data_IF_896019650799
#
_entry.id   IF_896019650799
#
_cell.length_a   1.000
_cell.length_b   1.000
_cell.length_c   1.000
_cell.angle_alpha   90.00
_cell.angle_beta   90.00
_cell.angle_gamma   90.00
#
_symmetry.space_group_name_H-M   'P 1'
#
loop_
_entity.id
_entity.type
_entity.pdbx_description
1 polymer ?
#
# COMPACT_ATOMS: atom_id res chain seq x y z
N UNK A 1 -17.33 34.08 -13.53
CA UNK A 1 -16.23 33.47 -13.95
C UNK A 1 -14.93 34.09 -13.41
N UNK A 2 -14.14 33.34 -12.57
CA UNK A 2 -13.18 33.46 -11.90
C UNK A 2 -11.85 32.34 -12.73
N UNK A 3 -11.13 32.94 -13.54
CA UNK A 3 -10.05 31.99 -14.20
C UNK A 3 -8.97 31.78 -13.14
N UNK A 4 -9.15 30.61 -12.59
CA UNK A 4 -7.58 30.02 -12.05
C UNK A 4 -6.19 30.16 -12.77
N UNK A 5 -5.60 31.48 -12.44
CA UNK A 5 -4.23 31.62 -12.99
C UNK A 5 -3.16 30.30 -12.28
N UNK A 6 -2.82 29.67 -13.05
CA UNK A 6 -2.12 28.92 -13.03
C UNK A 6 -0.63 29.23 -13.07
N UNK A 7 0.01 29.09 -11.98
CA UNK A 7 1.42 29.81 -11.39
C UNK A 7 2.36 28.53 -12.22
N UNK A 8 3.43 29.23 -12.97
CA UNK A 8 4.50 29.08 -12.89
C UNK A 8 5.26 27.87 -13.63
N UNK A 9 4.98 28.24 -14.90
CA UNK A 9 5.89 26.82 -15.84
C UNK A 9 7.64 28.09 -15.71
N UNK A 10 8.04 27.64 -15.13
CA UNK A 10 9.62 28.49 -15.15
C UNK A 10 10.50 28.12 -16.58
N UNK A 11 10.08 28.76 -17.86
CA UNK A 11 10.88 28.78 -19.28
C UNK A 11 12.39 29.11 -18.65
N UNK A 12 13.30 28.00 -19.44
CA UNK A 12 14.28 27.70 -19.21
C UNK A 12 14.76 26.67 -18.17
N UNK A 13 14.39 25.29 -18.47
CA UNK A 13 14.96 24.37 -18.17
C UNK A 13 15.81 23.23 -18.91
N UNK A 14 17.01 23.36 -18.78
CA UNK A 14 18.22 22.17 -19.26
C UNK A 14 17.35 20.98 -18.93
N UNK A 15 17.52 20.36 -20.27
CA UNK A 15 16.96 18.73 -20.43
C UNK A 15 17.72 18.41 -19.37
N UNK A 16 19.32 18.45 -19.19
CA UNK A 16 19.67 17.78 -18.29
C UNK A 16 19.17 18.11 -17.01
N UNK A 17 18.65 18.98 -16.42
CA UNK A 17 17.46 19.32 -15.48
C UNK A 17 16.45 18.85 -15.80
N UNK A 18 15.83 18.39 -16.36
CA UNK A 18 14.69 17.52 -16.31
C UNK A 18 15.00 16.01 -15.98
N UNK A 19 15.84 15.27 -16.18
CA UNK A 19 16.49 13.85 -15.60
C UNK A 19 17.00 14.25 -14.50
N UNK A 20 17.98 15.01 -13.74
CA UNK A 20 18.14 15.45 -12.10
C UNK A 20 16.85 15.43 -11.30
N UNK A 21 15.63 15.92 -11.91
CA UNK A 21 14.47 15.78 -11.65
C UNK A 21 13.88 14.76 -11.59
N UNK A 22 13.64 13.78 -12.49
CA UNK A 22 13.43 12.77 -12.68
C UNK A 22 13.86 11.46 -11.55
N UNK A 23 15.21 11.75 -10.65
CA UNK A 23 15.43 10.91 -10.15
C UNK A 23 14.32 10.67 -9.04
N UNK A 24 13.57 11.80 -8.31
CA UNK A 24 12.75 10.99 -7.25
C UNK A 24 11.48 11.20 -8.09
N UNK A 25 10.65 9.64 -7.69
CA UNK A 25 9.49 9.87 -8.25
C UNK A 25 8.56 10.90 -7.66
N UNK A 26 7.55 11.68 -8.44
CA UNK A 26 7.57 12.72 -8.02
C UNK A 26 6.13 12.39 -6.78
N UNK A 27 5.57 11.15 -6.77
CA UNK A 27 4.62 10.75 -5.05
C UNK A 27 5.71 10.98 -4.35
N UNK A 28 6.93 10.36 -3.99
CA UNK A 28 8.06 10.43 -3.27
C UNK A 28 8.31 12.38 -2.50
N UNK A 29 8.73 12.51 -3.67
CA UNK A 29 8.97 14.20 -3.69
C UNK A 29 7.43 14.77 -2.72
N UNK A 30 6.43 14.51 -3.37
CA UNK A 30 5.26 15.23 -2.60
C UNK A 30 5.10 14.96 -1.00
N UNK A 31 5.43 13.49 -0.96
CA UNK A 31 5.36 13.25 0.24
C UNK A 31 6.51 13.95 1.16
N UNK A 32 7.69 13.65 0.61
CA UNK A 32 9.17 14.63 1.23
C UNK A 32 8.51 15.93 1.79
N UNK A 33 8.12 16.63 0.64
CA UNK A 33 7.92 17.63 1.00
C UNK A 33 6.96 17.90 2.41
N UNK A 34 5.45 17.23 1.97
CA UNK A 34 4.81 16.48 3.38
C UNK A 34 5.30 16.96 4.90
N UNK A 35 6.33 15.99 4.58
CA UNK A 35 7.41 15.70 6.16
C UNK A 35 7.74 16.87 6.24
N UNK A 36 8.67 17.42 5.35
CA UNK A 36 9.53 18.75 5.53
C UNK A 36 8.56 19.97 5.89
N UNK A 37 7.48 20.17 5.85
CA UNK A 37 6.54 21.39 6.35
C UNK A 37 5.82 20.57 7.52
N UNK A 38 6.03 19.51 8.12
CA UNK A 38 6.18 19.17 9.77
C UNK A 38 7.19 19.75 10.17
N UNK A 39 8.47 19.12 9.61
CA UNK A 39 9.67 19.76 10.23
C UNK A 39 9.96 21.29 10.49
N UNK A 40 9.33 21.72 9.46
CA UNK A 40 9.13 23.33 9.67
C UNK A 40 8.40 23.88 11.13
N UNK A 41 7.20 23.33 11.05
CA UNK A 41 6.22 23.76 12.13
C UNK A 41 6.84 23.09 12.97
N UNK A 42 7.59 22.14 13.60
CA UNK A 42 8.38 22.31 14.61
C UNK A 42 9.74 22.74 14.99
N UNK A 43 10.22 23.07 14.04
CA UNK A 43 11.09 24.32 14.06
C UNK A 43 11.04 25.38 14.79
N UNK A 44 9.79 26.28 14.06
CA UNK A 44 9.42 27.56 14.31
C UNK A 44 9.00 27.38 16.05
N UNK A 45 8.32 25.88 16.63
CA UNK A 45 8.18 26.27 17.69
C UNK A 45 8.99 25.51 19.07
N UNK A 46 9.93 25.13 18.38
CA UNK A 46 10.90 24.59 19.23
C UNK A 46 12.27 25.34 18.85
N UNK A 47 13.29 25.67 17.84
CA UNK A 47 14.24 26.78 18.12
C UNK A 47 14.16 27.96 17.12
N UNK A 48 13.76 28.74 18.31
CA UNK A 48 13.18 30.11 17.18
C UNK A 48 15.08 30.54 16.75
N UNK A 49 14.71 31.13 15.48
CA UNK A 49 16.08 31.18 14.08
C UNK A 49 16.52 29.84 13.38
N UNK A 50 16.31 28.94 13.28
CA UNK A 50 16.10 27.84 13.03
C UNK A 50 15.27 28.07 11.65
N UNK A 51 14.40 28.95 11.18
CA UNK A 51 13.58 29.16 10.01
C UNK A 51 13.60 30.80 9.82
N UNK A 52 14.33 31.16 8.92
CA UNK A 52 14.41 32.52 8.51
C UNK A 52 13.36 32.80 7.08
N UNK A 53 12.06 33.43 7.39
CA UNK A 53 10.91 33.63 6.60
C UNK A 53 10.41 32.43 6.55
N UNK A 54 10.22 31.76 5.26
CA UNK A 54 9.67 30.40 4.73
C UNK A 54 10.85 29.48 4.70
N UNK A 55 12.03 30.15 4.99
CA UNK A 55 12.75 28.75 4.28
C UNK A 55 13.52 28.15 5.55
N UNK A 56 14.01 26.93 5.54
CA UNK A 56 14.92 26.07 6.95
C UNK A 56 16.05 26.59 6.52
N UNK A 57 17.02 27.20 7.83
CA UNK A 57 18.61 27.07 7.37
C UNK A 57 19.38 25.85 7.94
N UNK A 58 20.25 25.84 6.67
CA UNK A 58 20.84 24.04 6.72
C UNK A 58 22.38 24.88 6.52
N UNK A 59 23.16 23.90 7.38
CA UNK A 59 22.95 22.40 7.80
C UNK A 59 21.90 22.42 9.33
N UNK A 60 21.07 21.26 9.11
CA UNK A 60 20.26 21.09 10.52
C UNK A 60 21.74 20.88 11.18
N UNK A 61 21.76 21.17 13.31
CA UNK A 61 22.46 20.73 13.78
C UNK A 61 21.67 19.38 14.43
N UNK A 62 22.75 18.87 15.02
CA UNK A 62 22.55 16.95 14.66
C UNK A 62 21.54 17.02 16.48
N UNK A 63 21.82 17.95 17.27
CA UNK A 63 20.94 18.16 18.73
C UNK A 63 19.33 18.70 17.86
N UNK A 64 19.15 19.11 17.30
CA UNK A 64 17.70 19.33 16.74
C UNK A 64 16.92 17.95 16.01
N UNK A 65 17.81 17.65 15.12
CA UNK A 65 17.42 16.73 14.44
C UNK A 65 16.98 15.40 15.46
N UNK A 66 17.92 15.26 16.10
CA UNK A 66 17.98 13.66 17.16
C UNK A 66 16.11 14.18 18.18
N UNK A 67 16.02 16.04 18.53
CA UNK A 67 14.75 16.38 19.59
C UNK A 67 13.40 16.14 18.39
N UNK A 68 13.67 16.20 17.10
CA UNK A 68 12.82 16.16 16.03
C UNK A 68 12.11 14.75 15.85
N UNK A 69 13.29 13.93 15.96
CA UNK A 69 13.50 12.49 15.21
C UNK A 69 12.57 12.02 17.05
N UNK A 70 12.86 12.09 18.05
CA UNK A 70 12.56 11.67 19.22
C UNK A 70 10.79 12.23 19.46
N UNK A 71 10.38 13.59 19.14
CA UNK A 71 8.98 14.40 18.34
C UNK A 71 7.93 12.94 17.78
N UNK A 72 8.25 12.25 17.18
CA UNK A 72 7.76 12.00 15.65
C UNK A 72 7.81 10.20 15.92
N UNK A 73 8.54 10.02 17.29
CA UNK A 73 8.38 8.47 17.39
C UNK A 73 7.05 7.96 18.09
N UNK A 74 6.27 9.28 18.20
CA UNK A 74 4.66 9.36 18.71
C UNK A 74 3.78 9.45 18.19
N UNK A 75 2.86 9.23 18.14
CA UNK A 75 1.28 9.40 17.63
C UNK A 75 0.83 10.55 18.08
N UNK A 76 0.83 11.70 17.52
CA UNK A 76 -0.06 12.81 18.02
C UNK A 76 -2.04 12.63 17.08
N UNK A 77 -2.14 12.73 18.59
CA UNK A 77 -4.41 12.82 18.52
C UNK A 77 -4.89 13.65 17.74
N UNK A 78 -5.28 13.31 16.76
CA UNK A 78 -6.28 14.33 16.00
C UNK A 78 -7.29 15.34 16.60
N UNK A 79 -7.02 16.38 16.91
CA UNK A 79 -8.07 17.22 17.70
C UNK A 79 -7.38 17.93 19.40
N UNK A 80 -6.45 17.57 19.83
CA UNK A 80 -5.60 17.75 21.07
C UNK A 80 -4.63 18.24 20.40
N UNK A 81 -4.64 20.06 21.10
CA UNK A 81 -3.32 20.40 21.08
C UNK A 81 -2.36 20.55 21.91
N UNK A 82 -2.62 19.50 23.26
CA UNK A 82 -1.74 19.24 24.05
C UNK A 82 -1.18 17.48 24.07
N UNK A 83 -1.54 16.75 23.38
CA UNK A 83 -2.00 15.15 23.49
C UNK A 83 -0.96 14.51 22.78
N UNK A 84 -0.05 13.88 22.97
CA UNK A 84 0.90 13.02 22.79
C UNK A 84 0.15 11.91 22.93
N UNK A 85 -0.14 10.93 22.13
CA UNK A 85 -0.65 9.54 23.12
C UNK A 85 0.09 8.57 22.98
N UNK A 86 0.52 7.79 24.08
CA UNK A 86 1.48 6.50 24.19
C UNK A 86 1.57 5.42 23.03
N UNK A 87 1.55 6.02 21.91
CA UNK A 87 1.26 4.40 20.54
C UNK A 87 2.20 5.39 19.74
N UNK A 88 3.28 4.11 19.53
CA UNK A 88 4.71 4.42 18.72
C UNK A 88 3.94 4.43 17.28
N UNK A 89 5.11 5.62 16.73
CA UNK A 89 4.69 5.44 15.38
C UNK A 89 5.19 4.55 14.70
N UNK A 90 4.92 3.94 12.81
CA UNK A 90 5.36 2.99 12.33
C UNK A 90 7.28 2.67 11.75
N UNK A 91 8.26 2.07 11.82
CA UNK A 91 9.43 2.19 11.17
C UNK A 91 9.26 3.23 10.04
N UNK A 92 8.54 2.88 9.37
CA UNK A 92 8.47 3.69 7.96
C UNK A 92 7.78 5.05 8.24
N UNK A 93 7.14 5.49 8.82
CA UNK A 93 7.10 6.65 9.06
C UNK A 93 8.23 7.59 9.54
N UNK A 94 8.65 6.73 10.24
CA UNK A 94 9.97 7.71 11.30
C UNK A 94 11.20 7.47 10.29
N UNK A 95 11.43 6.91 9.71
CA UNK A 95 12.24 6.36 8.24
C UNK A 95 11.96 7.77 7.44
N UNK A 96 11.10 7.71 7.00
CA UNK A 96 10.28 8.80 5.79
C UNK A 96 10.96 10.05 6.41
N UNK A 97 11.04 10.51 7.71
CA UNK A 97 11.53 11.56 7.71
C UNK A 97 12.84 12.11 8.18
N UNK A 98 13.43 10.84 8.25
CA UNK A 98 15.30 10.46 8.09
C UNK A 98 15.91 10.89 6.86
N UNK A 99 14.77 10.40 5.61
CA UNK A 99 14.77 10.43 4.43
C UNK A 99 14.74 11.78 3.60
N UNK A 100 13.39 12.40 4.24
CA UNK A 100 13.08 13.73 3.91
C UNK A 100 14.12 14.74 4.46
N UNK A 101 14.73 14.75 5.54
CA UNK A 101 16.12 15.58 5.94
C UNK A 101 16.96 15.91 4.94
N UNK A 102 17.52 13.83 5.03
CA UNK A 102 18.42 14.00 3.64
C UNK A 102 18.41 14.34 2.56
N UNK A 103 17.02 14.42 2.00
CA UNK A 103 16.55 14.99 0.79
C UNK A 103 16.52 16.64 1.04
N UNK A 104 15.95 17.49 2.01
CA UNK A 104 16.27 18.69 1.88
C UNK A 104 17.74 19.08 1.72
N UNK A 105 18.51 18.46 2.35
CA UNK A 105 20.01 19.53 2.91
C UNK A 105 20.19 18.83 1.27
N UNK A 106 20.15 17.87 0.37
CA UNK A 106 20.68 17.54 -0.99
C UNK A 106 19.53 18.52 -1.91
N UNK A 107 18.86 18.56 -1.58
CA UNK A 107 18.37 20.10 -2.40
C UNK A 107 18.59 21.59 -2.47
N UNK A 108 18.91 21.32 -1.07
CA UNK A 108 19.68 22.96 -0.66
C UNK A 108 21.23 22.87 -1.52
N UNK A 109 21.27 21.73 -1.48
CA UNK A 109 23.07 21.63 -2.47
C UNK A 109 24.09 21.71 -1.35
N UNK A 110 23.19 21.26 0.11
CA UNK A 110 24.89 21.41 1.26
C UNK A 110 24.54 20.25 1.60
N UNK A 111 26.26 19.86 1.62
CA UNK A 111 26.97 18.77 2.20
C UNK A 111 26.27 18.11 3.73
N UNK A 112 25.32 16.88 3.76
CA UNK A 112 25.30 16.56 5.24
C UNK A 112 26.37 16.54 5.79
N UNK A 113 26.80 17.07 7.05
CA UNK A 113 27.80 16.69 7.64
C UNK A 113 27.68 15.09 8.16
N UNK A 114 29.12 14.99 8.19
CA UNK A 114 29.00 13.20 8.05
C UNK A 114 28.73 12.76 9.93
N UNK A 115 28.73 13.58 10.79
CA UNK A 115 28.43 13.41 12.50
C UNK A 115 26.74 13.31 12.38
N UNK A 116 25.47 13.91 11.28
CA UNK A 116 24.45 14.36 10.92
C UNK A 116 24.11 13.02 10.49
N UNK A 117 24.90 12.51 8.86
CA UNK A 117 24.54 11.37 8.86
C UNK A 117 24.25 10.32 9.49
N UNK A 118 25.59 10.20 10.13
CA UNK A 118 25.89 8.75 11.09
C UNK A 118 24.92 8.75 12.29
N UNK A 119 24.30 10.00 13.03
CA UNK A 119 23.37 9.93 13.65
C UNK A 119 21.72 9.89 12.66
N UNK A 120 21.73 10.08 12.11
CA UNK A 120 20.37 9.50 11.32
C UNK A 120 20.43 7.92 10.77
N UNK A 121 21.51 7.29 10.73
CA UNK A 121 21.71 6.03 10.71
C UNK A 121 21.55 5.21 11.55
N UNK A 122 22.53 5.82 12.85
CA UNK A 122 21.81 5.42 14.31
C UNK A 122 20.68 5.55 15.05
N UNK A 123 19.85 6.22 14.44
CA UNK A 123 18.41 6.40 14.62
C UNK A 123 17.66 5.63 14.33
N UNK A 124 17.57 5.22 12.93
CA UNK A 124 17.08 4.65 12.22
C UNK A 124 17.52 3.02 12.93
N UNK A 125 18.06 2.81 12.94
CA UNK A 125 18.84 1.52 13.43
C UNK A 125 18.21 1.26 14.24
N UNK A 126 18.69 2.40 15.33
CA UNK A 126 18.07 1.83 17.08
C UNK A 126 16.58 1.84 17.17
N UNK A 127 15.91 2.60 16.24
CA UNK A 127 14.13 2.50 16.25
C UNK A 127 14.13 1.23 15.57
N UNK A 128 14.45 0.79 14.66
CA UNK A 128 13.84 -0.19 14.28
C UNK A 128 13.61 -1.74 15.16
N UNK A 129 15.13 -1.68 16.20
CA UNK A 129 14.75 -2.63 17.15
C UNK A 129 14.22 -2.08 18.47
N UNK A 130 13.90 -0.91 18.92
CA UNK A 130 12.57 -0.16 19.58
C UNK A 130 11.22 -0.96 18.87
N UNK A 131 11.19 -1.02 17.55
CA UNK A 131 9.55 -1.10 17.16
C UNK A 131 9.27 -2.68 17.01
N UNK A 132 10.73 -3.72 17.31
CA UNK A 132 10.49 -4.99 17.10
C UNK A 132 10.39 -5.23 18.71
N UNK A 133 10.52 -4.60 19.91
CA UNK A 133 10.38 -4.79 21.06
C UNK A 133 8.95 -4.21 21.04
N UNK A 134 8.09 -3.20 21.02
CA UNK A 134 6.79 -2.63 20.38
C UNK A 134 6.19 -3.87 20.51
N UNK A 135 6.18 -4.97 19.46
CA UNK A 135 5.94 -5.50 18.43
C UNK A 135 5.53 -6.97 19.62
N UNK A 136 6.96 -7.40 20.12
CA UNK A 136 6.49 -8.32 21.13
C UNK A 136 6.16 -8.30 22.52
N UNK A 137 6.13 -6.67 23.13
CA UNK A 137 4.97 -6.48 24.21
C UNK A 137 3.86 -6.54 23.77
N UNK A 138 3.29 -6.17 22.39
CA UNK A 138 1.70 -5.98 21.97
C UNK A 138 1.51 -4.80 22.08
N UNK A 139 2.55 -4.04 22.43
CA UNK A 139 1.82 -2.59 22.13
C UNK A 139 2.12 -1.59 20.60
N UNK A 140 2.31 -2.56 19.66
CA UNK A 140 2.02 -2.57 18.15
C UNK A 140 1.94 -3.44 17.56
N UNK A 141 1.67 -3.94 16.20
CA UNK A 141 0.67 -4.73 15.71
C UNK A 141 2.56 -5.34 15.24
N UNK A 142 2.45 -6.43 15.01
CA UNK A 142 3.67 -7.18 14.77
C UNK A 142 3.35 -7.52 13.04
N UNK A 143 2.55 -6.85 12.34
CA UNK A 143 2.59 -6.82 10.75
C UNK A 143 2.32 -6.11 10.43
N UNK A 144 3.19 -5.14 9.20
CA UNK A 144 3.30 -3.51 9.13
C UNK A 144 2.63 -3.72 7.41
N UNK A 145 1.82 -2.75 6.74
CA UNK A 145 1.92 -3.06 5.65
C UNK A 145 0.22 -3.17 5.04
N UNK A 146 -0.26 -3.05 3.86
CA UNK A 146 -1.30 -3.82 2.96
C UNK A 146 -1.15 -5.26 3.20
N UNK A 147 -1.88 -5.61 4.24
CA UNK A 147 -2.41 -7.24 4.09
C UNK A 147 -3.50 -7.61 3.32
N UNK A 148 -3.76 -8.29 2.06
CA UNK A 148 -4.55 -7.88 1.35
C UNK A 148 -4.90 -9.70 1.74
N UNK A 149 -4.52 -10.48 2.26
CA UNK A 149 -4.78 -11.75 3.12
C UNK A 149 -4.89 -11.59 3.92
N UNK A 150 -5.98 -12.49 5.00
CA UNK A 150 -5.49 -12.89 6.63
C UNK A 150 -6.84 -13.81 6.42
N UNK A 151 -6.56 -14.82 7.94
CA UNK A 151 -7.39 -15.31 8.77
C UNK A 151 -8.25 -14.60 9.77
N UNK A 152 -9.67 -14.95 9.62
CA UNK A 152 -10.79 -14.88 10.92
C UNK A 152 -11.60 -15.76 10.98
N UNK A 153 -11.64 -16.09 12.31
CA UNK A 153 -11.95 -17.76 12.74
C UNK A 153 -12.20 -18.73 11.16
N UNK A 154 -13.40 -19.47 10.83
CA UNK A 154 -12.84 -20.42 10.08
C UNK A 154 -12.63 -19.97 8.30
N UNK A 155 -12.77 -18.65 8.22
CA UNK A 155 -12.48 -17.84 6.89
C UNK A 155 -11.02 -17.36 6.39
N UNK A 156 -10.82 -17.81 5.21
CA UNK A 156 -9.82 -16.55 4.56
C UNK A 156 -10.34 -15.42 4.25
N UNK A 157 -9.73 -14.44 4.79
CA UNK A 157 -10.12 -12.94 4.23
C UNK A 157 -9.60 -12.48 3.52
N UNK A 158 -9.81 -12.06 2.47
CA UNK A 158 -9.65 -11.11 1.29
C UNK A 158 -9.95 -9.37 1.25
N UNK A 159 -8.76 -8.66 1.62
CA UNK A 159 -9.12 -7.22 1.36
C UNK A 159 -8.69 -6.83 0.34
N UNK A 160 -9.54 -6.55 -0.64
CA UNK A 160 -9.11 -5.56 -2.26
C UNK A 160 -9.32 -4.35 -1.91
N UNK A 161 -7.73 -3.58 -1.50
CA UNK A 161 -8.03 -1.89 -1.54
C UNK A 161 -8.32 -0.79 -2.62
N UNK A 162 -8.70 -1.25 -3.56
CA UNK A 162 -8.97 -0.69 -5.09
C UNK A 162 -9.47 -1.62 -6.03
N UNK A 163 -10.50 -0.89 -6.16
CA UNK A 163 -11.42 -1.70 -7.33
C UNK A 163 -11.84 -0.82 -8.39
N UNK A 164 -12.26 -0.98 -9.67
CA UNK A 164 -12.67 -0.26 -10.69
C UNK A 164 -13.93 0.94 -10.07
N UNK A 165 -14.62 0.59 -9.70
CA UNK A 165 -15.69 1.43 -8.76
C UNK A 165 -15.22 1.87 -7.68
N UNK A 166 -14.28 1.88 -6.95
CA UNK A 166 -13.73 2.23 -5.84
C UNK A 166 -12.65 2.72 -6.20
N UNK A 167 -12.10 3.34 -6.79
CA UNK A 167 -10.59 4.11 -6.83
C UNK A 167 -9.61 4.55 -5.31
N UNK A 168 -10.65 5.37 -4.75
CA UNK A 168 -10.07 5.98 -2.99
C UNK A 168 -10.03 4.47 -2.19
N UNK A 169 -10.59 3.45 -2.13
CA UNK A 169 -10.88 2.00 -1.40
C UNK A 169 -11.61 2.52 -0.16
N UNK A 170 -12.77 3.21 -0.05
CA UNK A 170 -13.56 3.63 0.62
C UNK A 170 -14.49 2.35 1.27
N UNK A 171 -14.77 1.51 0.23
CA UNK A 171 -14.95 0.26 -0.21
C UNK A 171 -14.48 -0.78 0.12
N UNK A 172 -13.51 -0.91 0.75
CA UNK A 172 -12.87 -2.38 0.57
C UNK A 172 -13.10 -2.82 1.96
N UNK A 173 -14.00 -3.49 1.48
CA UNK A 173 -14.88 -4.06 2.83
C UNK A 173 -14.09 -5.56 2.69
N UNK A 174 -13.57 -6.85 4.02
CA UNK A 174 -13.40 -8.05 4.13
C UNK A 174 -14.32 -9.05 3.06
N UNK A 175 -13.64 -9.66 2.48
CA UNK A 175 -14.50 -10.92 1.45
C UNK A 175 -13.57 -12.59 2.10
N UNK A 176 -14.77 -12.63 3.26
CA UNK A 176 -14.63 -14.30 3.83
C UNK A 176 -14.63 -14.98 2.75
N UNK A 177 -14.00 -15.76 2.33
CA UNK A 177 -13.74 -17.02 1.48
C UNK A 177 -13.68 -18.54 2.57
N UNK A 178 -14.94 -19.27 2.29
CA UNK A 178 -14.59 -20.55 3.42
C UNK A 178 -13.93 -21.66 3.04
N UNK A 179 -13.75 -23.04 3.57
CA UNK A 179 -13.68 -23.63 2.99
C UNK A 179 -14.95 -24.39 2.40
N UNK A 180 -14.71 -25.21 1.35
CA UNK A 180 -15.96 -26.53 0.77
C UNK A 180 -15.44 -27.92 1.48
N UNK A 181 -15.91 -28.50 2.31
CA UNK A 181 -15.23 -29.65 2.63
C UNK A 181 -16.33 -30.70 2.01
N UNK A 182 -17.19 -30.39 2.02
CA UNK A 182 -18.17 -31.42 0.69
C UNK A 182 -17.91 -31.35 -0.14
N UNK A 183 -17.39 -30.62 -0.83
CA UNK A 183 -16.71 -30.35 -2.75
C UNK A 183 -15.64 -30.21 -2.31
N UNK A 184 -14.53 -30.75 -2.18
CA UNK A 184 -12.95 -30.62 -2.25
C UNK A 184 -12.61 -29.95 -3.65
N UNK A 185 -13.32 -30.73 -4.33
CA UNK A 185 -12.34 -30.02 -5.91
C UNK A 185 -12.66 -28.75 -6.14
N UNK A 186 -13.74 -27.83 -5.62
CA UNK A 186 -13.92 -26.54 -5.85
C UNK A 186 -13.35 -25.60 -4.86
N UNK A 187 -13.09 -26.43 -3.61
CA UNK A 187 -12.75 -25.30 -2.40
C UNK A 187 -11.56 -24.97 -2.85
N UNK A 188 -11.54 -23.51 -2.58
CA UNK A 188 -10.40 -22.68 -2.68
C UNK A 188 -9.23 -22.83 -1.69
N UNK A 189 -9.50 -23.07 -0.83
CA UNK A 189 -8.72 -23.00 0.77
C UNK A 189 -7.95 -24.69 -0.09
N UNK A 190 -8.21 -25.46 0.00
CA UNK A 190 -8.01 -26.53 -0.35
C UNK A 190 -7.10 -26.21 -1.95
N UNK A 191 -7.59 -25.87 -2.32
CA UNK A 191 -6.81 -25.95 -4.28
C UNK A 191 -5.63 -24.68 -3.82
N UNK A 192 -5.63 -23.60 -3.35
CA UNK A 192 -4.57 -22.69 -2.59
C UNK A 192 -3.54 -23.65 -1.99
N UNK A 193 -3.80 -24.59 -0.81
CA UNK A 193 -2.85 -25.29 -0.32
C UNK A 193 -2.09 -26.37 -0.95
N UNK A 194 -2.68 -27.17 -1.98
CA UNK A 194 -2.25 -27.67 -3.01
C UNK A 194 -1.76 -27.03 -3.97
N UNK A 195 -1.67 -25.99 -4.11
CA UNK A 195 -0.63 -25.12 -4.95
C UNK A 195 0.37 -24.73 -4.38
N UNK A 196 -0.01 -24.27 -3.32
CA UNK A 196 1.58 -24.01 -1.81
C UNK A 196 2.53 -24.97 -1.61
N UNK A 197 1.81 -26.09 -1.87
CA UNK A 197 2.38 -27.41 -1.31
C UNK A 197 3.34 -28.12 -2.78
N UNK A 198 2.61 -27.95 -3.61
CA UNK A 198 3.04 -28.73 -5.41
C UNK A 198 4.32 -27.73 -5.79
N UNK A 199 4.49 -26.14 -5.23
CA UNK A 199 5.51 -25.62 -6.01
C UNK A 199 7.14 -25.73 -6.25
N UNK A 200 7.19 -26.70 -5.06
CA UNK A 200 8.70 -26.91 -5.28
C UNK A 200 9.82 -26.41 -4.37
N UNK A 201 10.68 -26.97 -3.91
CA UNK A 201 11.78 -26.07 -3.64
C UNK A 201 11.84 -25.09 -4.21
N UNK A 202 11.88 -23.73 -4.06
CA UNK A 202 12.35 -22.63 -5.18
C UNK A 202 13.86 -23.02 -5.07
N UNK A 203 14.35 -22.44 -6.47
CA UNK A 203 15.41 -22.60 -6.41
C UNK A 203 16.10 -20.91 -6.76
N UNK A 204 17.24 -20.81 -5.70
CA UNK A 204 18.11 -19.33 -5.78
C UNK A 204 17.97 -18.43 -7.42
N UNK A 205 17.28 -17.03 -7.09
CA UNK A 205 17.03 -16.33 -8.07
C UNK A 205 15.34 -16.76 -9.07
N UNK A 206 14.23 -17.59 -8.60
CA UNK A 206 13.51 -17.42 -9.06
C UNK A 206 12.62 -16.49 -8.58
N UNK A 207 11.44 -16.04 -8.71
CA UNK A 207 10.21 -15.57 -8.30
C UNK A 207 9.29 -16.37 -7.08
N UNK A 208 9.69 -15.05 -5.64
CA UNK A 208 9.12 -15.43 -4.89
C UNK A 208 6.60 -15.65 -5.08
N UNK A 209 6.76 -15.67 -5.77
CA UNK A 209 5.31 -14.93 -6.10
C UNK A 209 4.67 -16.29 -6.02
N UNK A 210 3.40 -16.67 -5.32
CA UNK A 210 2.52 -17.78 -5.46
C UNK A 210 1.67 -17.90 -6.97
N UNK A 211 1.55 -16.63 -7.29
CA UNK A 211 0.92 -16.37 -8.72
C UNK A 211 1.96 -15.33 -9.46
N UNK A 212 1.48 -15.82 -10.82
CA UNK A 212 2.31 -14.65 -11.62
C UNK A 212 2.44 -13.47 -11.56
N UNK A 213 3.19 -12.37 -12.05
CA UNK A 213 3.14 -10.93 -11.97
C UNK A 213 2.06 -10.89 -13.12
N UNK A 214 1.67 -11.22 -13.92
CA UNK A 214 0.64 -10.50 -14.63
C UNK A 214 -0.40 -11.92 -14.37
N UNK A 215 -1.40 -11.43 -13.15
CA UNK A 215 -2.29 -12.66 -12.94
C UNK A 215 -3.46 -12.34 -13.77
N UNK A 216 -3.59 -11.43 -14.12
CA UNK A 216 -4.67 -11.00 -15.17
C UNK A 216 -4.66 -11.67 -16.30
N UNK A 217 -3.77 -11.49 -16.86
CA UNK A 217 -3.40 -12.10 -18.16
C UNK A 217 -3.27 -13.58 -17.92
N UNK A 218 -2.50 -14.15 -17.15
CA UNK A 218 -1.98 -15.44 -16.59
C UNK A 218 -3.96 -16.23 -16.82
N UNK A 219 -4.19 -15.55 -15.92
CA UNK A 219 -5.79 -16.32 -15.76
C UNK A 219 -6.67 -15.97 -16.67
N UNK A 220 -6.86 -15.08 -17.56
CA UNK A 220 -7.64 -15.02 -19.35
C UNK A 220 -7.21 -15.96 -20.27
N UNK A 221 -6.03 -16.27 -19.98
CA UNK A 221 -5.03 -17.42 -21.00
C UNK A 221 -5.64 -18.61 -20.42
N UNK A 222 -5.86 -19.09 -19.33
CA UNK A 222 -5.83 -20.31 -18.74
C UNK A 222 -7.31 -20.33 -18.99
N UNK A 223 -8.43 -19.48 -18.50
CA UNK A 223 -9.90 -19.62 -18.50
C UNK A 223 -10.08 -19.82 -20.04
N UNK A 224 -9.60 -19.04 -21.51
CA UNK A 224 -9.95 -19.32 -22.56
C UNK A 224 -9.22 -20.44 -22.92
N UNK A 225 -8.03 -21.07 -22.86
CA UNK A 225 -7.95 -22.84 -23.40
C UNK A 225 -8.90 -23.36 -22.27
N UNK A 226 -8.98 -23.46 -21.26
CA UNK A 226 -9.99 -24.14 -20.92
C UNK A 226 -11.45 -24.22 -21.73
N UNK A 227 -12.02 -23.22 -21.92
CA UNK A 227 -12.99 -23.34 -22.86
C UNK A 227 -12.90 -23.20 -23.97
N UNK A 228 -11.53 -23.67 -24.72
CA UNK A 228 -11.72 -24.01 -26.00
C UNK A 228 -11.31 -25.56 -25.85
N UNK A 229 -10.70 -26.12 -24.86
CA UNK A 229 -10.09 -28.16 -24.71
C UNK A 229 -11.85 -28.31 -24.66
N UNK A 230 -12.77 -27.88 -23.86
CA UNK A 230 -14.13 -28.02 -23.34
C UNK A 230 -14.98 -27.71 -24.58
N UNK A 231 -15.13 -27.55 -25.59
CA UNK A 231 -15.68 -26.56 -26.81
C UNK A 231 -16.87 -26.83 -26.82
N UNK A 232 -17.27 -29.19 -27.50
CA UNK A 232 -18.34 -29.57 -27.27
C UNK A 232 -19.32 -29.66 -25.87
N UNK A 233 -18.50 -29.44 -24.81
CA UNK A 233 -19.78 -29.14 -23.88
C UNK A 233 -20.41 -27.21 -23.66
N UNK A 234 -19.58 -26.38 -24.09
CA UNK A 234 -19.85 -25.03 -24.32
C UNK A 234 -20.96 -25.18 -25.73
N UNK A 235 -20.75 -25.85 -26.51
CA UNK A 235 -21.60 -25.51 -27.37
C UNK A 235 -23.39 -26.29 -27.27
N UNK A 236 -23.25 -27.36 -26.59
CA UNK A 236 -24.17 -28.09 -25.92
C UNK A 236 -24.76 -27.93 -24.75
N UNK A 237 -24.37 -26.51 -24.15
CA UNK A 237 -25.07 -25.16 -23.41
C UNK A 237 -25.43 -24.22 -24.04
N UNK A 238 -24.90 -24.17 -25.52
CA UNK A 238 -25.13 -22.77 -26.15
C UNK A 238 -24.40 -21.90 -25.80
N UNK A 239 -23.09 -22.09 -25.79
CA UNK A 239 -22.18 -20.76 -25.89
C UNK A 239 -20.67 -20.96 -26.23
N UNK A 240 -20.41 -19.85 -26.70
CA UNK A 240 -19.03 -20.19 -27.46
C UNK A 240 -18.24 -19.73 -26.40
N UNK A 241 -17.29 -20.52 -26.94
CA UNK A 241 -16.10 -20.59 -25.90
C UNK A 241 -15.34 -18.83 -25.90
N UNK A 242 -15.57 -17.83 -26.52
CA UNK A 242 -15.42 -16.64 -27.58
C UNK A 242 -16.09 -15.73 -26.57
N UNK A 243 -17.12 -16.25 -26.03
CA UNK A 243 -18.79 -15.35 -25.29
C UNK A 243 -17.95 -15.00 -23.64
N UNK A 244 -17.14 -16.64 -23.63
CA UNK A 244 -16.53 -16.65 -21.69
C UNK A 244 -15.37 -15.80 -21.71
N UNK A 245 -15.19 -14.72 -20.90
CA UNK A 245 -13.87 -13.83 -20.17
C UNK A 245 -14.10 -14.00 -18.81
N UNK A 246 -13.00 -13.58 -18.26
CA UNK A 246 -12.77 -13.37 -17.12
C UNK A 246 -14.76 -12.55 -15.58
N UNK A 247 -14.92 -11.57 -16.70
CA UNK A 247 -16.34 -10.52 -16.30
C UNK A 247 -17.60 -11.65 -16.56
N UNK A 248 -17.73 -12.76 -17.42
CA UNK A 248 -18.43 -13.70 -17.35
C UNK A 248 -18.57 -14.46 -16.33
N UNK A 249 -17.45 -14.93 -15.02
CA UNK A 249 -17.76 -15.21 -14.00
C UNK A 249 -18.09 -14.81 -12.95
N UNK A 250 -17.83 -12.73 -12.99
CA UNK A 250 -18.70 -12.39 -11.97
C UNK A 250 -20.21 -12.41 -11.86
N UNK A 251 -21.00 -12.24 -13.18
CA UNK A 251 -21.61 -12.02 -13.71
C UNK A 251 -22.81 -13.96 -13.76
N UNK A 252 -22.13 -14.71 -13.48
CA UNK A 252 -22.34 -16.05 -13.69
C UNK A 252 -22.88 -16.63 -12.30
N UNK A 253 -22.07 -15.81 -11.32
CA UNK A 253 -22.48 -16.15 -9.73
C UNK A 253 -23.64 -15.62 -9.24
N UNK A 254 -23.15 -14.03 -9.75
CA UNK A 254 -24.28 -13.47 -9.24
C UNK A 254 -25.88 -14.05 -9.73
N UNK A 255 -25.84 -14.39 -10.77
CA UNK A 255 -27.15 -14.97 -11.34
C UNK A 255 -27.75 -16.19 -10.63
N UNK A 256 -26.73 -16.94 -10.80
CA UNK A 256 -26.82 -18.45 -9.53
C UNK A 256 -27.42 -18.17 -8.31
N UNK A 257 -26.81 -17.28 -7.74
CA UNK A 257 -26.94 -17.03 -6.29
C UNK A 257 -28.33 -16.19 -6.45
N UNK A 258 -28.73 -15.63 -7.30
CA UNK A 258 -29.60 -14.79 -6.98
C UNK A 258 -31.15 -15.63 -7.45
N UNK A 259 -30.73 -16.89 -8.14
CA UNK A 259 -31.68 -17.87 -8.39
C UNK A 259 -31.62 -18.89 -7.42
N UNK A 260 -30.79 -18.79 -6.38
CA UNK A 260 -30.94 -20.40 -5.41
C UNK A 260 -32.02 -19.73 -4.76
N UNK A 261 -33.16 -20.85 -4.47
CA UNK A 261 -34.16 -20.90 -3.45
C UNK A 261 -32.95 -20.97 -2.15
N UNK A 262 -34.02 -20.09 -0.72
CA UNK A 262 -33.23 -19.87 0.41
C UNK A 262 -31.66 -19.09 0.28
N UNK A 263 -31.46 -18.39 -0.75
CA UNK A 263 -30.88 -17.63 -1.45
C UNK A 263 -30.35 -16.34 -0.24
N UNK A 264 -28.85 -15.69 -0.85
CA UNK A 264 -28.99 -14.07 0.00
C UNK A 264 -29.46 -12.97 -0.33
N UNK A 265 -30.08 -12.27 -0.02
CA UNK A 265 -30.56 -11.17 -0.58
C UNK A 265 -30.60 -10.58 -1.62
N UNK A 266 -30.94 -10.20 -2.46
CA UNK A 266 -30.68 -9.37 -4.11
C UNK A 266 -29.26 -8.01 -3.61
N UNK A 267 -29.77 -7.74 -2.62
CA UNK A 267 -28.94 -6.22 -2.33
C UNK A 267 -27.68 -6.64 -2.03
N UNK A 268 -27.28 -7.83 -0.96
CA UNK A 268 -26.24 -8.45 -0.53
C UNK A 268 -25.17 -8.79 -2.21
N UNK A 269 -26.45 -9.68 -2.62
CA UNK A 269 -25.33 -10.13 -4.08
C UNK A 269 -24.81 -8.79 -4.50
N UNK A 270 -25.94 -7.73 -5.09
CA UNK A 270 -25.52 -6.95 -5.81
C UNK A 270 -24.43 -5.91 -5.27
N UNK A 271 -24.12 -5.95 -3.89
CA UNK A 271 -22.98 -5.58 -3.55
C UNK A 271 -21.43 -5.98 -3.74
N UNK A 272 -21.55 -7.30 -3.45
CA UNK A 272 -20.18 -8.20 -3.54
C UNK A 272 -20.29 -8.55 -5.57
N UNK A 273 -21.19 -8.26 -5.82
CA UNK A 273 -20.73 -8.33 -7.60
C UNK A 273 -20.27 -7.16 -7.64
N UNK A 274 -20.27 -5.73 -7.01
CA UNK A 274 -20.03 -4.52 -6.91
C UNK A 274 -20.91 -4.05 -7.89
N UNK A 275 -22.37 -4.35 -8.39
CA UNK A 275 -23.13 -2.91 -9.14
C UNK A 275 -23.44 -2.62 -8.23
N UNK A 276 -23.59 -1.12 -8.22
CA UNK A 276 -24.11 -0.12 -7.31
C UNK A 276 -25.20 1.06 -8.26
#
# INVERSE_FOLDING_TARGET
>A
MAEKRKSGATAGEEPGDKVLRARVAERTRSQYNTMNVHLKKWLQSSVPGAVVGDVIQLPLKTSTCKSFLASVTVKRKRGDASGKTNIPNSYSTVNGYINAIKFLHKEGKVEIPKDLDDMLKAFANGYKRQVAKFKENGTMSMQEGKIPLTTEGDALVIKIGRTKNDQEGKMAWPRHVYANPFEPTICPILSLGLLVFTLGARREGMSALVFDVNVKESFTSWLHRICVDEDEMMTEIGVSAKDIGTHSLRKGVSTALSNSPAGQQAVSVWLRAGWS
#
